data_IF_021004722531
#
_entry.id   IF_021004722531
#
_cell.length_a   1.000
_cell.length_b   1.000
_cell.length_c   1.000
_cell.angle_alpha   90.00
_cell.angle_beta   90.00
_cell.angle_gamma   90.00
#
_symmetry.space_group_name_H-M   'P 1'
#
loop_
_entity.id
_entity.type
_entity.pdbx_description
1 polymer ?
#
# COMPACT_ATOMS: atom_id res chain seq x y z
N UNK A 1 9.83 4.64 16.63
CA UNK A 1 9.64 3.26 17.00
C UNK A 1 10.04 2.93 17.81
N UNK A 2 9.35 1.47 18.95
CA UNK A 2 10.08 0.72 19.67
C UNK A 2 10.17 -0.41 19.31
N UNK A 3 10.97 -1.23 19.26
CA UNK A 3 11.39 -2.82 19.21
C UNK A 3 11.44 -3.18 20.41
N UNK A 4 10.55 -4.66 20.55
CA UNK A 4 10.56 -5.59 21.54
C UNK A 4 11.86 -6.30 20.77
N UNK A 5 12.93 -6.75 22.36
CA UNK A 5 13.86 -7.30 22.51
C UNK A 5 13.33 -8.99 22.93
N UNK A 6 13.69 -9.77 22.16
CA UNK A 6 13.47 -11.16 22.43
C UNK A 6 15.02 -11.92 22.82
N UNK A 7 14.90 -12.93 23.69
CA UNK A 7 16.02 -13.54 24.46
C UNK A 7 15.97 -15.16 24.25
N UNK A 8 17.42 -15.75 24.30
CA UNK A 8 17.60 -16.82 23.88
C UNK A 8 17.91 -17.68 25.54
N UNK A 9 16.90 -18.79 25.60
CA UNK A 9 17.08 -19.42 27.01
C UNK A 9 18.17 -20.22 27.02
N UNK A 10 18.44 -20.54 27.69
CA UNK A 10 19.17 -22.04 28.28
C UNK A 10 19.50 -23.22 27.50
N UNK A 11 18.22 -23.61 26.89
CA UNK A 11 17.98 -24.78 26.45
C UNK A 11 17.57 -24.56 24.61
N UNK A 12 18.47 -23.39 24.26
CA UNK A 12 18.30 -22.82 23.06
C UNK A 12 16.81 -21.95 22.30
N UNK A 13 16.03 -22.10 23.16
CA UNK A 13 14.78 -21.65 23.06
C UNK A 13 14.70 -20.26 22.62
N UNK A 14 13.91 -19.32 21.79
CA UNK A 14 13.47 -18.02 21.85
C UNK A 14 12.46 -17.58 22.67
N UNK A 15 12.26 -16.43 23.97
CA UNK A 15 11.46 -16.30 23.98
C UNK A 15 10.71 -15.01 23.39
N UNK A 16 9.26 -15.09 24.04
CA UNK A 16 8.45 -14.14 22.90
C UNK A 16 7.76 -13.47 23.83
N UNK A 17 7.98 -11.99 23.77
CA UNK A 17 7.57 -11.03 25.07
C UNK A 17 6.49 -11.00 24.92
N UNK A 18 5.98 -10.53 26.26
CA UNK A 18 4.39 -10.78 26.58
C UNK A 18 3.85 -9.99 26.09
N UNK A 19 4.56 -8.91 25.38
CA UNK A 19 3.42 -6.69 24.31
C UNK A 19 2.98 -8.30 23.10
N UNK A 20 4.13 -8.95 22.68
CA UNK A 20 3.87 -9.64 21.63
C UNK A 20 3.16 -10.90 21.37
N UNK A 21 3.17 -11.40 22.62
CA UNK A 21 1.96 -12.54 22.59
C UNK A 21 0.74 -11.86 22.83
N UNK A 22 0.48 -10.74 23.91
CA UNK A 22 -0.55 -10.05 23.85
C UNK A 22 -1.36 -9.18 21.94
N UNK A 23 -0.12 -9.14 21.23
CA UNK A 23 -0.47 -9.18 20.08
C UNK A 23 -0.83 -10.29 19.18
N UNK A 24 0.12 -11.26 19.13
CA UNK A 24 -0.36 -12.33 18.43
C UNK A 24 -1.81 -12.99 19.05
N UNK A 25 -2.46 -12.63 20.02
CA UNK A 25 -4.07 -12.74 20.47
C UNK A 25 -4.93 -13.07 19.49
N UNK A 26 -4.46 -12.13 18.29
CA UNK A 26 -5.57 -11.64 17.09
C UNK A 26 -4.97 -12.57 15.57
N UNK A 27 -5.22 -12.97 15.09
CA UNK A 27 -4.81 -13.20 13.54
C UNK A 27 -4.78 -12.31 12.79
N UNK A 28 -3.50 -12.52 11.73
CA UNK A 28 -4.28 -11.10 10.50
C UNK A 28 -5.60 -11.01 10.05
N UNK A 29 -6.29 -12.32 10.28
CA UNK A 29 -7.52 -12.47 9.24
C UNK A 29 -8.65 -11.46 10.73
N UNK A 30 -7.98 -11.67 11.84
CA UNK A 30 -8.98 -11.29 13.06
C UNK A 30 -8.44 -9.52 12.79
N UNK A 31 -7.86 -9.01 12.35
CA UNK A 31 -7.07 -7.85 12.69
C UNK A 31 -7.76 -7.47 10.94
N UNK A 32 -7.18 -7.68 9.94
CA UNK A 32 -8.39 -7.39 8.60
C UNK A 32 -9.82 -7.82 8.78
N UNK A 33 -10.23 -8.69 9.61
CA UNK A 33 -11.84 -8.12 9.84
C UNK A 33 -12.15 -6.99 10.34
N UNK A 34 -11.42 -6.81 11.40
CA UNK A 34 -11.97 -5.74 12.42
C UNK A 34 -11.80 -4.06 11.69
N UNK A 35 -10.29 -4.17 10.46
CA UNK A 35 -10.69 -2.75 10.27
C UNK A 35 -11.16 -2.70 9.23
N UNK A 36 -11.50 -3.97 7.80
CA UNK A 36 -12.20 -4.14 6.93
C UNK A 36 -13.31 -4.86 7.19
N UNK A 37 -14.55 -4.18 8.26
CA UNK A 37 -15.72 -5.02 8.44
C UNK A 37 -16.62 -5.15 7.26
N UNK A 38 -16.81 -4.93 6.04
CA UNK A 38 -17.11 -4.77 4.58
C UNK A 38 -16.74 -6.04 4.10
N UNK A 39 -15.78 -6.50 4.15
CA UNK A 39 -14.26 -7.09 3.00
C UNK A 39 -13.56 -6.56 2.34
N UNK A 40 -12.40 -7.04 1.59
CA UNK A 40 -12.14 -6.42 0.52
C UNK A 40 -12.83 -6.15 -0.91
N UNK A 41 -12.58 -4.72 -1.08
CA UNK A 41 -13.40 -4.19 -2.00
C UNK A 41 -13.26 -5.32 -3.41
N UNK A 42 -14.24 -5.12 -3.88
CA UNK A 42 -14.40 -6.23 -5.37
C UNK A 42 -13.20 -6.41 -5.82
N UNK A 43 -12.21 -7.41 -6.69
CA UNK A 43 -11.42 -7.20 -7.29
C UNK A 43 -11.72 -5.97 -8.85
N UNK A 44 -10.48 -5.27 -8.58
CA UNK A 44 -11.16 -4.24 -10.02
C UNK A 44 -10.47 -5.34 -11.21
N UNK A 45 -11.48 -5.22 -12.32
CA UNK A 45 -10.47 -6.04 -13.50
C UNK A 45 -9.62 -4.95 -13.98
N UNK A 46 -8.82 -6.09 -14.83
CA UNK A 46 -7.67 -5.27 -15.61
C UNK A 46 -8.06 -4.41 -16.49
N UNK A 47 -9.49 -4.48 -17.28
CA UNK A 47 -9.61 -3.51 -18.09
C UNK A 47 -10.12 -2.05 -17.30
N UNK A 48 -10.36 -1.91 -16.23
CA UNK A 48 -11.13 -0.45 -15.22
C UNK A 48 -9.22 -0.33 -14.85
N UNK A 49 -8.41 -1.01 -15.18
CA UNK A 49 -7.12 -0.74 -14.57
C UNK A 49 -6.16 -0.14 -15.72
N UNK A 50 -6.76 -0.43 -16.70
CA UNK A 50 -6.33 -0.50 -18.10
C UNK A 50 -6.46 1.09 -18.43
N UNK A 51 -7.83 1.37 -18.69
CA UNK A 51 -8.45 2.55 -18.32
C UNK A 51 -7.81 3.44 -17.62
N UNK A 52 -7.88 3.48 -16.14
CA UNK A 52 -7.46 4.20 -15.69
C UNK A 52 -5.87 5.02 -15.94
N UNK A 53 -5.31 4.07 -16.15
CA UNK A 53 -3.92 4.14 -16.52
C UNK A 53 -4.04 4.96 -17.54
N UNK A 54 -4.24 5.21 -19.03
CA UNK A 54 -4.76 5.64 -20.14
C UNK A 54 -5.54 7.19 -19.82
N UNK A 55 -6.27 7.50 -18.86
CA UNK A 55 -6.64 8.25 -18.04
C UNK A 55 -5.74 9.23 -17.91
N UNK A 56 -5.23 8.56 -16.63
CA UNK A 56 -3.82 9.17 -16.70
C UNK A 56 -2.53 9.41 -17.47
N UNK A 57 -2.78 9.29 -18.18
CA UNK A 57 -1.84 9.36 -19.30
C UNK A 57 -1.96 10.87 -20.20
N UNK A 58 -3.11 10.67 -20.35
CA UNK A 58 -4.05 11.79 -21.07
C UNK A 58 -3.74 12.77 -20.33
N UNK A 59 -4.16 12.90 -18.83
CA UNK A 59 -4.01 14.36 -18.04
C UNK A 59 -2.59 14.59 -17.78
N UNK A 60 -1.67 13.80 -18.12
CA UNK A 60 0.03 14.11 -17.90
C UNK A 60 0.17 14.56 -18.51
N UNK A 61 0.21 14.50 -20.28
CA UNK A 61 0.07 15.08 -21.84
C UNK A 61 -0.52 16.27 -22.18
N UNK A 62 -1.99 16.13 -21.95
CA UNK A 62 -2.46 16.99 -21.97
C UNK A 62 -1.93 18.08 -21.28
N UNK A 63 -1.12 18.51 -20.55
CA UNK A 63 -0.74 19.67 -20.12
C UNK A 63 0.31 20.21 -20.46
N UNK A 64 1.17 19.03 -21.22
CA UNK A 64 2.55 19.06 -22.16
C UNK A 64 2.22 19.85 -23.43
N UNK A 65 1.11 19.51 -24.27
CA UNK A 65 0.75 20.45 -25.71
C UNK A 65 0.73 22.12 -25.28
N UNK A 66 -0.04 22.68 -23.95
CA UNK A 66 -0.01 23.60 -23.97
C UNK A 66 1.12 24.53 -23.09
N UNK A 67 2.03 24.15 -22.67
CA UNK A 67 2.64 25.17 -22.20
C UNK A 67 4.11 24.82 -23.60
N UNK A 68 4.07 23.91 -24.60
CA UNK A 68 5.21 24.36 -25.63
C UNK A 68 4.94 24.42 -26.46
N UNK A 69 3.66 25.09 -26.83
CA UNK A 69 2.85 25.38 -28.50
C UNK A 69 3.33 27.15 -28.40
N UNK A 70 3.94 27.40 -27.54
CA UNK A 70 4.24 29.08 -28.09
C UNK A 70 5.48 29.58 -27.85
N UNK A 71 6.16 29.06 -28.49
CA UNK A 71 7.63 29.19 -28.57
C UNK A 71 8.57 29.07 -30.50
N UNK A 72 7.83 29.29 -30.82
CA UNK A 72 9.17 29.94 -32.19
C UNK A 72 7.93 30.20 -33.36
N UNK A 73 7.71 31.50 -33.32
CA UNK A 73 6.55 32.54 -34.32
C UNK A 73 7.12 33.80 -34.89
N UNK A 74 8.76 34.11 -35.06
CA UNK A 74 8.92 35.23 -34.78
C UNK A 74 10.58 35.01 -35.43
N UNK A 75 10.89 34.94 -36.61
CA UNK A 75 12.08 35.73 -37.40
C UNK A 75 11.78 35.75 -38.23
#
# INVERSE_FOLDING_TARGET
>A
MVIAESRLTAQGQVSVPADVRRAGKFSSEDINKALFPEGPLPPRSTEKMKAGIARGMRRRYARRYFQGSGATAGS
#
